data_IF_131301590534
#
_entry.id   IF_131301590534
#
_cell.length_a   1.000
_cell.length_b   1.000
_cell.length_c   1.000
_cell.angle_alpha   90.00
_cell.angle_beta   90.00
_cell.angle_gamma   90.00
#
_symmetry.space_group_name_H-M   'P 1'
#
loop_
_entity.id
_entity.type
_entity.pdbx_description
1 polymer ?
#
# COMPACT_ATOMS: atom_id res chain seq x y z
N UNK A 1 -0.59 2.27 -25.61
CA UNK A 1 -0.33 1.56 -24.53
C UNK A 1 0.99 0.72 -24.07
N UNK A 2 1.90 0.69 -23.85
CA UNK A 2 2.99 -0.36 -24.08
C UNK A 2 2.44 -1.44 -22.64
N UNK A 3 3.04 -2.70 -23.67
CA UNK A 3 2.17 -3.95 -22.77
C UNK A 3 3.14 -3.75 -21.67
N UNK A 4 2.83 -3.90 -20.30
CA UNK A 4 3.38 -4.07 -18.90
C UNK A 4 3.90 -5.55 -19.40
N UNK A 5 5.08 -5.43 -18.59
CA UNK A 5 6.41 -7.17 -19.05
C UNK A 5 5.30 -7.64 -17.98
N UNK A 6 5.08 -8.72 -18.32
CA UNK A 6 4.68 -10.03 -17.04
C UNK A 6 5.52 -10.12 -16.06
N UNK A 7 5.06 -10.37 -15.09
CA UNK A 7 6.22 -10.24 -13.24
C UNK A 7 6.27 -11.67 -13.42
N UNK A 8 7.35 -12.69 -13.27
CA UNK A 8 7.90 -13.81 -13.55
C UNK A 8 8.31 -14.18 -11.69
N UNK A 9 7.72 -15.23 -11.53
CA UNK A 9 8.50 -15.85 -9.94
C UNK A 9 9.05 -16.47 -9.87
N UNK A 10 9.80 -17.09 -10.19
CA UNK A 10 10.16 -18.14 -10.23
C UNK A 10 10.01 -18.96 -8.66
N UNK A 11 9.74 -20.03 -8.12
CA UNK A 11 9.12 -20.56 -7.13
C UNK A 11 9.98 -22.34 -7.42
N UNK A 12 10.67 -22.53 -6.23
CA UNK A 12 11.35 -24.24 -6.10
C UNK A 12 9.68 -24.52 -5.09
N UNK A 13 9.74 -25.84 -5.61
CA UNK A 13 8.65 -26.68 -4.84
C UNK A 13 9.20 -27.68 -3.90
N UNK A 14 10.36 -27.52 -3.31
CA UNK A 14 10.88 -28.33 -1.82
C UNK A 14 11.20 -29.48 -2.68
N UNK A 15 11.02 -29.98 -3.95
CA UNK A 15 11.58 -31.36 -4.37
C UNK A 15 12.95 -30.74 -5.62
N UNK A 16 13.17 -29.47 -5.83
CA UNK A 16 14.17 -29.08 -6.81
C UNK A 16 13.68 -28.75 -8.12
N UNK A 17 12.45 -28.57 -8.37
CA UNK A 17 12.12 -28.70 -9.98
C UNK A 17 11.43 -26.90 -9.16
N UNK A 18 12.55 -25.85 -10.29
CA UNK A 18 12.36 -24.73 -10.64
C UNK A 18 10.57 -24.71 -11.42
N UNK A 19 9.39 -24.16 -10.90
CA UNK A 19 8.44 -23.67 -11.86
C UNK A 19 8.21 -21.85 -11.71
N UNK A 20 7.23 -21.15 -12.66
CA UNK A 20 7.53 -20.37 -13.02
C UNK A 20 6.32 -19.74 -12.44
N UNK A 21 5.38 -18.69 -12.21
CA UNK A 21 4.64 -18.14 -11.71
C UNK A 21 4.23 -16.82 -12.94
N UNK A 22 3.52 -16.79 -13.72
CA UNK A 22 3.34 -15.72 -14.70
C UNK A 22 2.14 -14.93 -14.08
N UNK A 23 2.63 -13.60 -13.64
CA UNK A 23 1.64 -12.68 -13.27
C UNK A 23 1.47 -11.42 -14.13
N UNK A 24 -0.29 -11.70 -14.33
CA UNK A 24 -0.49 -11.15 -15.56
C UNK A 24 -0.59 -9.38 -15.14
N UNK A 25 0.65 -8.49 -15.41
CA UNK A 25 0.00 -6.76 -15.01
C UNK A 25 -0.46 -6.48 -13.66
N UNK A 26 -1.00 -7.18 -13.24
CA UNK A 26 -2.13 -6.78 -11.88
C UNK A 26 -1.72 -7.10 -10.82
N UNK A 27 -0.39 -7.29 -10.47
CA UNK A 27 0.60 -7.36 -8.98
C UNK A 27 0.68 -5.95 -8.88
N UNK A 28 0.42 -4.77 -8.96
CA UNK A 28 0.18 -3.48 -8.57
C UNK A 28 -1.54 -3.44 -7.89
N UNK A 29 -2.00 -4.31 -7.89
CA UNK A 29 -3.52 -4.17 -7.61
C UNK A 29 -3.79 -4.79 -5.97
N UNK A 30 -3.14 -5.44 -5.61
CA UNK A 30 -2.35 -5.99 -4.31
C UNK A 30 -2.25 -4.99 -3.16
N UNK A 31 -1.25 -4.22 -3.32
CA UNK A 31 -0.88 -3.16 -2.69
C UNK A 31 -2.24 -2.12 -2.53
N UNK A 32 -3.36 -1.45 -3.49
CA UNK A 32 -3.71 -1.14 -4.19
C UNK A 32 -4.91 -0.55 -2.64
N UNK A 33 -5.18 -1.75 -2.00
CA UNK A 33 -6.13 -1.96 -0.72
C UNK A 33 -5.83 -1.19 0.24
N UNK A 34 -4.72 -0.55 0.11
CA UNK A 34 -4.44 0.09 1.73
C UNK A 34 -4.61 1.90 0.91
N UNK A 35 -5.12 2.20 -0.68
CA UNK A 35 -5.82 3.10 -0.59
C UNK A 35 -6.63 3.28 -1.35
N UNK A 36 -7.12 2.01 -1.95
CA UNK A 36 -9.11 2.22 -2.11
C UNK A 36 -9.52 1.35 -1.41
N UNK A 37 -10.56 1.79 -1.26
CA UNK A 37 -11.35 0.57 -0.11
C UNK A 37 -12.34 -0.05 -1.14
N UNK A 38 -12.03 -1.71 -1.44
CA UNK A 38 -13.06 -2.13 -2.55
C UNK A 38 -14.28 -2.34 -2.11
N UNK A 39 -14.68 -2.07 -0.75
CA UNK A 39 -15.86 -2.34 -0.50
C UNK A 39 -16.99 -0.92 0.01
N UNK A 40 -16.88 -0.27 -1.43
CA UNK A 40 -17.44 1.46 -1.06
C UNK A 40 -19.14 0.72 -1.46
N UNK A 41 -19.34 0.46 -0.48
CA UNK A 41 -21.39 -0.32 -0.47
C UNK A 41 -21.60 -0.98 0.73
N UNK A 42 -20.55 -1.29 1.68
CA UNK A 42 -20.91 -2.38 2.65
C UNK A 42 -19.91 -2.74 4.00
N UNK A 43 -18.81 -2.10 3.67
CA UNK A 43 -17.97 -2.41 4.90
C UNK A 43 -18.25 -1.35 6.10
N UNK A 44 -18.22 -1.76 7.61
CA UNK A 44 -18.37 -0.48 8.45
C UNK A 44 -17.27 -0.68 8.85
N UNK A 45 -15.92 -0.09 8.24
CA UNK A 45 -14.72 0.34 8.80
C UNK A 45 -14.67 1.75 8.62
N UNK A 46 -14.67 2.27 9.50
CA UNK A 46 -14.77 3.85 9.19
C UNK A 46 -13.68 4.56 9.03
N UNK A 47 -12.95 4.06 8.60
CA UNK A 47 -11.55 5.02 8.34
C UNK A 47 -11.13 4.58 6.42
N UNK A 48 -11.81 3.73 5.82
CA UNK A 48 -11.65 4.12 4.24
C UNK A 48 -10.34 3.17 4.37
N UNK A 49 -9.29 3.87 4.22
CA UNK A 49 -8.10 3.92 3.54
C UNK A 49 -6.98 4.07 4.69
N UNK A 50 -5.50 3.88 4.49
CA UNK A 50 -3.89 4.12 4.91
C UNK A 50 -4.03 5.57 5.29
N UNK A 51 -4.30 6.53 3.91
CA UNK A 51 -4.26 7.91 4.39
C UNK A 51 -5.37 8.71 4.93
N UNK A 52 -6.93 8.36 4.40
CA UNK A 52 -7.56 8.85 5.67
C UNK A 52 -7.45 8.32 7.05
N UNK A 53 -7.37 7.16 7.33
CA UNK A 53 -6.96 6.71 8.86
C UNK A 53 -5.92 7.73 9.56
N UNK A 54 -4.79 8.14 8.57
CA UNK A 54 -3.80 9.03 8.91
C UNK A 54 -3.99 10.58 10.13
N UNK A 55 -5.21 11.17 8.17
CA UNK A 55 -5.62 12.33 8.33
C UNK A 55 -6.30 12.25 9.79
N UNK A 56 -7.54 11.42 9.66
CA UNK A 56 -8.44 11.36 10.84
C UNK A 56 -7.81 11.32 12.23
N UNK A 57 -6.67 10.42 12.80
CA UNK A 57 -5.65 10.91 13.54
C UNK A 57 -5.05 11.92 13.79
N UNK A 58 -4.15 12.46 12.69
CA UNK A 58 -3.99 13.75 13.09
C UNK A 58 -5.27 15.09 13.81
N UNK A 59 -6.64 14.92 13.27
CA UNK A 59 -8.00 15.66 13.74
C UNK A 59 -7.92 15.97 14.91
N UNK A 60 -7.23 14.84 15.72
CA UNK A 60 -7.40 14.71 17.19
C UNK A 60 -6.39 15.19 17.84
N UNK A 61 -4.91 15.69 17.18
CA UNK A 61 -3.83 15.66 17.34
C UNK A 61 -4.33 17.54 17.99
N UNK A 62 -2.99 18.18 19.24
CA UNK A 62 -3.24 19.55 18.78
C UNK A 62 -2.52 19.86 17.91
N UNK A 63 -2.93 21.04 17.25
CA UNK A 63 -2.82 21.80 15.88
C UNK A 63 -1.52 22.50 15.87
N UNK A 64 -1.17 22.76 17.35
CA UNK A 64 0.41 22.96 17.41
C UNK A 64 1.66 22.49 16.99
N UNK A 65 1.62 21.09 17.06
CA UNK A 65 2.30 20.11 16.65
C UNK A 65 2.08 18.97 15.25
N UNK A 66 1.39 19.92 14.40
CA UNK A 66 0.72 19.43 13.25
C UNK A 66 1.96 19.19 12.39
N UNK A 67 2.55 20.41 12.15
CA UNK A 67 4.09 20.45 11.20
C UNK A 67 5.15 19.29 11.72
N UNK A 68 5.09 19.27 13.14
CA UNK A 68 6.03 17.91 13.94
C UNK A 68 5.90 16.68 12.80
N UNK A 69 4.09 16.29 13.46
CA UNK A 69 3.84 14.79 13.01
C UNK A 69 3.90 14.55 12.27
N UNK A 70 3.40 15.38 10.88
CA UNK A 70 3.94 15.17 9.25
C UNK A 70 5.37 15.14 8.77
N UNK A 71 6.09 15.62 9.26
CA UNK A 71 7.42 16.12 9.85
C UNK A 71 8.18 14.83 9.86
N UNK A 72 7.62 13.74 10.75
CA UNK A 72 8.47 12.74 11.93
C UNK A 72 7.73 11.21 11.22
N UNK A 73 6.89 11.23 9.90
CA UNK A 73 6.72 10.12 9.21
C UNK A 73 7.63 9.00 9.79
N UNK A 74 7.59 7.85 9.98
CA UNK A 74 8.04 6.85 9.97
C UNK A 74 7.59 5.61 9.33
N UNK A 75 7.65 4.63 7.85
CA UNK A 75 7.50 3.47 7.48
C UNK A 75 7.99 2.59 7.99
N UNK A 76 7.47 1.27 8.80
CA UNK A 76 8.06 0.20 9.27
C UNK A 76 7.29 -1.04 8.44
N UNK A 77 8.18 -2.39 9.42
CA UNK A 77 7.22 -3.41 8.80
C UNK A 77 8.00 -3.80 7.25
N UNK A 78 7.67 -5.00 6.94
CA UNK A 78 7.37 -5.63 5.62
C UNK A 78 6.79 -4.96 4.38
N UNK A 79 5.91 -3.98 5.04
CA UNK A 79 4.68 -3.74 3.58
C UNK A 79 5.78 -2.21 3.36
N UNK A 80 6.63 -1.43 4.56
CA UNK A 80 7.34 -0.60 4.10
C UNK A 80 8.12 -0.36 3.49
N UNK A 81 8.49 -1.65 2.95
CA UNK A 81 9.63 -2.38 1.90
C UNK A 81 8.46 -2.13 0.09
N UNK A 82 7.19 -1.82 -0.10
CA UNK A 82 6.51 -2.05 -1.41
C UNK A 82 7.55 -0.24 -2.38
N UNK A 83 8.04 -0.56 -3.23
CA UNK A 83 8.86 0.41 -3.97
C UNK A 83 7.57 1.58 -3.85
N UNK A 84 7.91 2.27 -4.27
CA UNK A 84 6.88 3.81 -4.38
C UNK A 84 5.34 4.00 -2.87
N UNK A 85 5.63 2.90 -2.30
CA UNK A 85 4.75 2.99 -0.96
C UNK A 85 4.88 4.68 -0.16
N UNK A 86 6.06 4.99 -0.31
CA UNK A 86 6.35 6.12 0.74
C UNK A 86 5.90 7.39 -0.52
N UNK A 87 6.20 7.54 -1.44
CA UNK A 87 6.40 8.68 -2.54
C UNK A 87 3.88 8.35 -2.67
N UNK A 88 3.58 7.07 -2.52
CA UNK A 88 2.31 7.76 -2.71
C UNK A 88 1.56 8.22 -1.44
N UNK A 89 2.32 7.63 -0.24
CA UNK A 89 1.74 7.82 1.35
C UNK A 89 1.68 9.19 1.39
N UNK A 90 3.00 10.21 0.58
CA UNK A 90 2.96 11.55 0.59
C UNK A 90 2.11 12.21 -0.19
N UNK A 91 2.06 11.79 -1.08
CA UNK A 91 1.07 12.26 -2.00
C UNK A 91 -0.74 12.18 -1.86
N UNK A 92 -1.01 11.15 -0.69
CA UNK A 92 -2.22 11.55 0.21
C UNK A 92 -2.74 12.17 1.00
N UNK A 93 -1.64 12.22 1.97
CA UNK A 93 -1.66 12.91 3.12
C UNK A 93 -1.18 14.68 3.10
#
# INVERSE_FOLDING_TARGET
>A
MEPSQPTVIALNDGVGHPFRVMLDGELHLGPEVYFEDPSMGTSTNTYGTVPAALLASLDRCDPMYMDTFCGSVVLTGAMAKLPGLKRRLVKEV
#
